data_IF_459717657398
#
_entry.id   IF_459717657398
#
_cell.length_a   1.000
_cell.length_b   1.000
_cell.length_c   1.000
_cell.angle_alpha   90.00
_cell.angle_beta   90.00
_cell.angle_gamma   90.00
#
_symmetry.space_group_name_H-M   'P 1'
#
loop_
_entity.id
_entity.type
_entity.pdbx_description
1 polymer ?
#
# COMPACT_ATOMS: atom_id res chain seq x y z
N UNK A 1 -8.73 3.55 11.09
CA UNK A 1 -8.70 2.84 9.93
C UNK A 1 -8.86 3.70 9.08
N UNK A 2 -8.99 3.93 7.77
CA UNK A 2 -8.88 4.97 7.17
C UNK A 2 -9.78 4.18 6.24
N UNK A 3 -11.36 4.85 5.94
CA UNK A 3 -12.35 4.53 5.07
C UNK A 3 -12.25 4.21 3.78
N UNK A 4 -12.35 3.31 3.61
CA UNK A 4 -12.19 2.37 1.78
C UNK A 4 -10.69 2.02 1.26
N UNK A 5 -9.95 1.98 2.42
CA UNK A 5 -8.17 1.58 2.44
C UNK A 5 -8.48 -0.27 2.79
N UNK A 6 -7.70 -0.97 1.88
CA UNK A 6 -7.41 -1.95 2.35
C UNK A 6 -5.90 -1.63 2.97
N UNK A 7 -5.53 -2.95 3.94
CA UNK A 7 -4.07 -3.12 4.69
C UNK A 7 -3.25 -3.81 3.72
N UNK A 8 -2.03 -3.10 3.42
CA UNK A 8 -0.86 -3.83 3.12
C UNK A 8 -0.30 -4.55 4.32
N UNK A 9 -0.51 -6.09 3.80
CA UNK A 9 0.27 -7.40 4.72
C UNK A 9 1.49 -7.68 4.08
N UNK A 10 2.71 -6.53 4.31
CA UNK A 10 4.14 -7.37 3.65
C UNK A 10 4.42 -8.08 5.30
N UNK A 11 4.85 -9.48 5.09
CA UNK A 11 5.72 -9.85 5.94
C UNK A 11 6.50 -8.95 6.82
N UNK A 12 6.63 -8.82 8.04
CA UNK A 12 7.87 -8.03 8.75
C UNK A 12 8.02 -6.48 8.26
N UNK A 13 7.48 -5.74 7.72
CA UNK A 13 7.00 -4.55 7.00
C UNK A 13 5.59 -3.91 7.66
N UNK A 14 5.94 -2.26 7.85
CA UNK A 14 4.61 -1.55 8.76
C UNK A 14 3.33 -2.24 8.21
N UNK A 15 2.44 -2.02 8.65
CA UNK A 15 0.86 -2.13 8.48
C UNK A 15 0.56 -0.74 7.81
N UNK A 16 0.54 -0.75 6.04
CA UNK A 16 -0.20 0.50 5.46
C UNK A 16 -1.21 0.11 4.76
N UNK A 17 -2.26 0.95 5.31
CA UNK A 17 -3.20 1.47 4.06
C UNK A 17 -3.02 2.02 2.94
N UNK A 18 -3.61 1.45 2.16
CA UNK A 18 -3.44 1.70 0.92
C UNK A 18 -5.16 1.51 -0.30
N UNK A 19 -5.53 2.64 -0.86
CA UNK A 19 -7.09 2.78 -1.73
C UNK A 19 -6.30 2.14 -2.96
N UNK A 20 -6.94 1.10 -3.90
CA UNK A 20 -7.12 0.89 -5.57
C UNK A 20 -7.94 1.73 -6.07
N UNK A 21 -7.59 2.81 -6.76
CA UNK A 21 -8.52 3.08 -8.07
C UNK A 21 -8.00 2.43 -8.95
N UNK A 22 -9.43 2.37 -9.67
CA UNK A 22 -10.35 1.66 -11.15
C UNK A 22 -10.58 2.74 -11.56
N UNK A 23 -9.58 3.04 -12.75
CA UNK A 23 -9.94 4.02 -13.71
C UNK A 23 -10.56 3.30 -14.98
N UNK A 24 -11.44 3.52 -15.67
CA UNK A 24 -11.64 3.04 -17.25
C UNK A 24 -11.24 3.71 -17.87
N UNK A 25 -10.33 3.40 -18.94
CA UNK A 25 -9.55 4.32 -19.75
C UNK A 25 -10.54 4.31 -21.12
N UNK A 26 -10.74 5.42 -21.67
CA UNK A 26 -11.51 5.51 -23.47
C UNK A 26 -10.10 4.68 -24.16
N UNK A 27 -11.16 3.98 -25.38
CA UNK A 27 -10.39 3.32 -26.31
C UNK A 27 -9.33 3.96 -27.33
N UNK A 28 -8.29 2.59 -27.33
CA UNK A 28 -7.01 2.87 -27.67
C UNK A 28 -6.26 4.25 -26.76
N UNK A 29 -6.73 4.81 -25.69
CA UNK A 29 -5.29 5.71 -25.36
C UNK A 29 -4.71 4.58 -24.26
N UNK A 30 -3.26 5.48 -23.84
CA UNK A 30 -2.03 5.07 -23.87
C UNK A 30 -1.87 6.01 -22.34
N UNK A 31 -1.72 5.83 -21.05
CA UNK A 31 -1.28 6.57 -19.83
C UNK A 31 -0.12 6.45 -20.01
N UNK A 32 0.23 7.88 -20.27
CA UNK A 32 1.44 8.25 -20.15
C UNK A 32 1.94 8.97 -18.98
N UNK A 33 1.34 9.30 -17.96
CA UNK A 33 1.77 10.04 -16.30
C UNK A 33 0.55 9.95 -15.49
N UNK A 34 1.04 9.93 -14.39
CA UNK A 34 -0.06 9.60 -13.64
C UNK A 34 0.14 11.02 -12.61
N UNK A 35 0.14 12.30 -12.54
CA UNK A 35 -0.33 12.96 -11.03
C UNK A 35 -0.94 13.22 -10.01
N UNK A 36 -0.17 12.88 -8.40
CA UNK A 36 -1.13 12.92 -7.45
C UNK A 36 -1.21 13.89 -6.78
N UNK A 37 -2.34 14.93 -6.26
CA UNK A 37 -2.52 15.75 -5.45
C UNK A 37 -2.67 15.26 -4.16
N UNK A 38 -2.09 15.46 -3.30
CA UNK A 38 -2.49 15.57 -2.04
C UNK A 38 -2.65 16.93 -1.19
N UNK A 39 -3.34 16.89 0.00
CA UNK A 39 -3.58 17.72 0.96
C UNK A 39 -2.43 17.98 2.06
N UNK A 40 -2.65 19.15 3.01
CA UNK A 40 -1.52 18.80 4.01
C UNK A 40 -1.53 17.76 4.50
N UNK A 41 -0.38 16.92 5.24
CA UNK A 41 -0.32 15.70 6.17
C UNK A 41 -1.03 16.46 7.56
N UNK A 42 -1.60 15.44 8.02
CA UNK A 42 -1.86 15.47 9.32
C UNK A 42 -0.54 14.91 9.90
N UNK A 43 -0.03 15.40 10.76
CA UNK A 43 1.12 14.54 11.62
C UNK A 43 0.59 13.84 12.91
N UNK A 44 0.80 12.69 13.40
CA UNK A 44 0.78 12.21 14.29
C UNK A 44 1.70 11.24 15.01
N UNK A 45 1.82 11.75 16.18
CA UNK A 45 3.11 11.33 16.95
C UNK A 45 2.86 9.94 18.04
N UNK A 46 4.06 9.60 18.67
CA UNK A 46 3.56 8.39 19.81
C UNK A 46 2.77 7.55 18.85
N UNK A 47 2.37 6.93 17.59
CA UNK A 47 1.51 5.89 17.30
C UNK A 47 2.61 4.58 16.81
N UNK A 48 1.94 3.46 17.70
CA UNK A 48 2.70 2.39 17.25
C UNK A 48 2.23 1.26 15.96
N UNK A 49 2.89 1.06 15.06
CA UNK A 49 2.25 1.08 13.72
C UNK A 49 2.72 -0.69 13.67
N UNK A 50 1.67 -1.78 13.59
CA UNK A 50 1.96 -2.89 13.57
C UNK A 50 2.84 -3.79 12.59
N UNK A 51 3.45 -4.49 12.34
CA UNK A 51 4.05 -5.54 11.42
C UNK A 51 3.06 -6.56 10.76
N UNK A 52 2.95 -6.58 9.15
CA UNK A 52 2.40 -7.79 8.84
C UNK A 52 3.22 -9.00 8.82
N UNK A 53 2.06 -9.81 8.83
CA UNK A 53 2.43 -11.06 8.74
C UNK A 53 2.13 -11.89 8.18
N UNK A 54 2.89 -13.54 7.24
CA UNK A 54 2.82 -13.69 6.36
C UNK A 54 1.41 -14.70 6.01
N UNK A 55 0.50 -15.13 4.89
CA UNK A 55 -1.29 -14.82 4.73
C UNK A 55 -0.92 -16.61 5.30
N UNK A 56 -2.19 -16.94 5.98
CA UNK A 56 -2.14 -18.31 6.49
C UNK A 56 -2.95 -19.24 5.03
N UNK A 57 -2.85 -19.84 4.88
CA UNK A 57 -3.55 -20.93 3.85
C UNK A 57 -5.05 -21.52 4.32
N UNK A 58 -6.14 -21.24 4.10
CA UNK A 58 -7.34 -21.27 4.09
C UNK A 58 -6.92 -23.53 4.49
N UNK A 59 -6.71 -24.20 3.60
CA UNK A 59 -6.11 -25.37 3.74
C UNK A 59 -5.49 -25.76 4.70
N UNK A 60 -4.52 -25.12 5.51
CA UNK A 60 -3.48 -25.27 6.85
C UNK A 60 -3.41 -24.47 7.41
N UNK A 61 -4.68 -24.09 8.02
CA UNK A 61 -4.18 -23.11 9.13
C UNK A 61 -3.00 -23.01 10.35
N UNK A 62 -2.45 -22.39 10.60
CA UNK A 62 -1.13 -22.57 11.21
C UNK A 62 0.26 -23.41 10.44
N UNK A 63 0.72 -23.50 9.61
CA UNK A 63 1.64 -23.69 8.76
C UNK A 63 2.70 -22.92 8.48
N UNK A 64 2.63 -22.12 8.68
CA UNK A 64 3.27 -20.36 8.89
C UNK A 64 3.92 -19.95 9.95
N UNK A 65 5.09 -19.79 9.97
CA UNK A 65 5.97 -19.85 11.02
C UNK A 65 5.33 -17.45 11.22
N UNK A 66 5.14 -17.10 12.38
CA UNK A 66 5.00 -15.37 12.28
C UNK A 66 6.14 -15.25 12.17
N UNK A 67 6.64 -14.10 11.71
CA UNK A 67 7.68 -13.26 10.94
C UNK A 67 8.05 -12.07 12.33
N UNK A 68 9.18 -12.06 12.98
CA UNK A 68 9.26 -10.48 13.71
C UNK A 68 9.44 -9.61 12.96
N UNK A 69 9.37 -8.21 13.14
CA UNK A 69 9.96 -6.74 12.70
C UNK A 69 10.67 -7.03 12.11
N UNK A 70 10.77 -5.96 10.52
CA UNK A 70 11.87 -6.06 10.02
C UNK A 70 12.72 -4.52 10.55
N UNK A 71 13.73 -4.53 11.57
CA UNK A 71 14.21 -3.74 12.07
C UNK A 71 15.00 -2.64 10.92
N UNK A 72 15.05 -2.99 9.64
CA UNK A 72 15.96 -2.06 8.96
C UNK A 72 14.27 -1.03 8.75
N UNK A 73 13.42 -1.58 8.44
CA UNK A 73 12.21 -0.43 8.07
C UNK A 73 11.99 -0.02 9.61
N UNK A 74 11.84 0.01 10.59
CA UNK A 74 11.75 0.25 12.03
C UNK A 74 12.67 1.04 12.72
N UNK A 75 13.58 0.76 12.51
CA UNK A 75 14.69 1.79 13.10
C UNK A 75 15.69 3.10 11.85
N UNK A 76 14.71 2.79 10.68
CA UNK A 76 14.91 3.80 9.34
C UNK A 76 14.44 5.08 10.13
N UNK A 77 15.45 6.17 9.69
CA UNK A 77 14.16 7.58 9.71
C UNK A 77 13.51 8.72 8.53
N UNK A 78 13.64 7.51 7.64
CA UNK A 78 12.80 7.92 6.57
C UNK A 78 11.67 7.28 6.45
N UNK A 79 10.88 8.18 6.13
CA UNK A 79 9.10 7.75 5.71
C UNK A 79 9.01 6.91 4.84
N UNK A 80 8.02 5.36 5.34
CA UNK A 80 7.74 4.13 5.04
C UNK A 80 6.06 4.37 4.53
N UNK A 81 5.70 3.66 3.35
CA UNK A 81 6.26 3.51 1.90
C UNK A 81 6.66 4.90 1.20
N UNK A 82 8.14 4.93 0.40
CA UNK A 82 8.87 6.38 0.21
C UNK A 82 7.74 6.92 -1.26
N UNK A 83 6.89 6.21 -1.28
CA UNK A 83 6.00 6.62 -2.76
C UNK A 83 4.12 6.31 -2.09
N UNK A 84 3.78 7.82 -2.78
CA UNK A 84 2.45 8.38 -2.76
C UNK A 84 1.57 7.66 -3.26
N UNK A 85 2.06 7.26 -4.63
CA UNK A 85 1.08 5.82 -5.13
C UNK A 85 1.81 5.38 -6.08
N UNK A 86 1.73 4.27 -6.65
CA UNK A 86 1.99 3.12 -7.27
C UNK A 86 0.91 2.80 -8.41
N UNK A 87 1.96 2.40 -9.83
CA UNK A 87 0.97 2.43 -10.83
C UNK A 87 1.31 0.61 -11.15
N UNK A 88 -0.26 0.00 -10.40
CA UNK A 88 0.30 -1.94 -10.65
C UNK A 88 -0.07 -2.08 -12.28
N UNK A 89 -0.95 -1.88 -13.08
CA UNK A 89 -1.15 -2.49 -14.34
C UNK A 89 -2.16 -1.22 -14.79
N UNK A 90 -2.20 -1.91 -16.23
CA UNK A 90 -3.34 -1.61 -17.41
C UNK A 90 -3.50 -2.81 -17.84
N UNK A 91 -5.03 -3.29 -16.98
CA UNK A 91 -5.49 -4.55 -17.40
C UNK A 91 -6.93 -4.44 -18.48
N UNK A 92 -7.00 -5.36 -19.22
CA UNK A 92 -8.28 -5.30 -20.29
C UNK A 92 -8.90 -6.20 -20.20
N UNK A 93 -10.33 -5.37 -19.61
CA UNK A 93 -11.71 -6.64 -19.34
C UNK A 93 -12.78 -6.25 -20.42
N UNK A 94 -13.18 -7.38 -21.06
CA UNK A 94 -14.36 -7.44 -22.36
C UNK A 94 -13.88 -6.17 -23.33
N UNK A 95 -12.77 -5.87 -24.11
CA UNK A 95 -12.61 -4.90 -24.80
C UNK A 95 -11.99 -3.07 -23.99
N UNK A 96 -12.73 -3.32 -22.84
CA UNK A 96 -12.43 -2.11 -22.13
C UNK A 96 -10.84 -1.97 -21.61
N UNK A 97 -10.35 -0.84 -21.32
CA UNK A 97 -8.66 -0.70 -20.88
C UNK A 97 -8.83 -0.42 -19.48
N UNK A 98 -8.64 -0.99 -18.22
CA UNK A 98 -8.41 -0.35 -16.72
C UNK A 98 -7.29 -0.32 -16.20
N UNK A 99 -7.03 1.02 -15.86
CA UNK A 99 -5.68 0.89 -14.85
C UNK A 99 -6.32 1.16 -13.57
N UNK A 100 -5.27 0.43 -12.98
CA UNK A 100 -4.80 0.37 -11.46
C UNK A 100 -4.06 0.72 -11.00
N UNK A 101 -4.57 1.92 -10.25
CA UNK A 101 -3.44 2.83 -9.39
C UNK A 101 -3.70 2.60 -7.69
N UNK A 102 -2.49 2.35 -6.80
CA UNK A 102 -2.82 2.11 -5.66
C UNK A 102 -2.41 3.49 -5.38
N UNK A 103 -2.89 3.77 -4.57
CA UNK A 103 -2.68 5.29 -3.84
C UNK A 103 -2.35 5.21 -2.26
N UNK A 104 -1.38 5.22 -2.15
CA UNK A 104 -0.85 5.35 -0.18
C UNK A 104 -1.20 6.40 0.74
N UNK A 105 -2.07 6.41 1.30
CA UNK A 105 -2.53 8.28 1.93
C UNK A 105 -1.79 8.30 2.64
N UNK A 106 -0.88 7.61 3.61
CA UNK A 106 -0.21 7.71 4.75
C UNK A 106 1.31 6.92 4.67
N UNK A 107 2.24 7.39 5.30
CA UNK A 107 3.45 7.01 5.32
C UNK A 107 3.49 7.35 6.77
N UNK A 108 4.52 6.29 7.47
CA UNK A 108 5.69 6.08 8.82
C UNK A 108 6.77 6.71 8.60
N UNK A 109 6.86 7.01 9.58
CA UNK A 109 8.45 7.16 10.50
C UNK A 109 8.45 6.67 11.77
N UNK A 110 9.45 6.04 11.55
CA UNK A 110 9.60 4.99 13.11
C UNK A 110 10.22 5.52 13.95
N UNK A 111 11.38 5.97 13.81
CA UNK A 111 12.45 6.80 14.42
C UNK A 111 12.42 8.40 14.10
N UNK A 112 12.54 8.50 15.12
CA UNK A 112 11.76 10.22 15.28
C UNK A 112 13.28 10.88 15.33
#
# INVERSE_FOLDING_TARGET
MIKDTIIQEIPGEPLIPYYQARILLPHNIVVRDITVKHSTPVIQHRVEIPWGQPPCTISNPGSVEPVGRNEAVYNSSEGYPCTVYDVVSVQSFRGFKIVTVVVIPCAVQTKA
#
